data_IF_415391422538
#
_entry.id   IF_415391422538
#
_cell.length_a   1.000
_cell.length_b   1.000
_cell.length_c   1.000
_cell.angle_alpha   90.00
_cell.angle_beta   90.00
_cell.angle_gamma   90.00
#
_symmetry.space_group_name_H-M   'P 1'
#
loop_
_entity.id
_entity.type
_entity.pdbx_description
1 polymer ?
#
# COMPACT_ATOMS: atom_id res chain seq x y z
N UNK A 1 6.85 34.57 3.94
CA UNK A 1 5.63 32.95 3.56
C UNK A 1 6.65 32.23 4.31
N UNK A 2 6.40 31.26 5.03
CA UNK A 2 7.25 30.38 5.30
C UNK A 2 5.83 28.95 5.71
N UNK A 3 6.56 27.47 5.79
CA UNK A 3 5.61 26.57 6.26
C UNK A 3 5.27 26.06 7.25
N UNK A 4 3.80 26.05 7.59
CA UNK A 4 3.62 25.41 8.93
C UNK A 4 2.71 23.90 8.54
N UNK A 5 2.83 23.41 9.82
CA UNK A 5 2.17 21.86 9.72
C UNK A 5 0.88 22.19 9.82
N UNK A 6 0.01 21.47 9.68
CA UNK A 6 -2.03 20.56 10.25
C UNK A 6 -1.34 19.61 10.83
N UNK A 7 -1.88 19.49 12.13
CA UNK A 7 -2.20 18.38 13.20
C UNK A 7 -3.99 18.09 13.20
N UNK A 8 -3.86 17.13 13.57
CA UNK A 8 -5.24 17.04 14.20
C UNK A 8 -5.62 16.97 15.34
N UNK A 9 -6.72 17.19 16.33
CA UNK A 9 -6.60 17.48 17.83
C UNK A 9 -6.29 16.38 18.54
N UNK A 10 -5.25 14.82 18.29
CA UNK A 10 -4.79 14.41 18.52
C UNK A 10 -3.24 14.54 18.80
N UNK A 11 -3.33 15.46 17.74
CA UNK A 11 -1.84 15.73 17.25
C UNK A 11 -0.88 14.86 16.18
N UNK A 12 -1.71 14.62 15.34
CA UNK A 12 -0.62 13.70 14.15
C UNK A 12 -0.76 14.81 13.00
N UNK A 13 0.30 14.62 12.55
CA UNK A 13 0.35 15.37 11.01
C UNK A 13 -0.86 14.79 9.88
N UNK A 14 -1.05 15.94 9.50
CA UNK A 14 -2.37 15.82 8.10
C UNK A 14 -1.49 16.84 6.92
N UNK A 15 -0.76 17.54 7.16
CA UNK A 15 -0.54 18.21 6.18
C UNK A 15 0.35 19.67 6.36
N UNK A 16 0.76 19.88 4.97
CA UNK A 16 1.97 21.25 5.59
C UNK A 16 0.93 22.36 4.87
N UNK A 17 1.07 23.51 5.23
CA UNK A 17 0.30 25.00 5.07
C UNK A 17 1.01 25.94 5.01
N UNK A 18 0.92 26.63 3.90
CA UNK A 18 1.87 28.58 3.90
C UNK A 18 1.13 29.36 4.95
N UNK A 19 1.84 29.56 6.03
CA UNK A 19 1.39 30.85 6.38
C UNK A 19 2.57 32.30 6.36
N UNK A 20 2.10 33.60 6.82
CA UNK A 20 3.02 34.68 7.34
C UNK A 20 4.01 34.46 7.90
N UNK A 21 5.22 35.14 7.71
CA UNK A 21 6.53 34.68 8.58
C UNK A 21 6.60 35.18 10.02
N UNK A 22 5.53 36.11 10.45
CA UNK A 22 4.82 36.29 11.74
C UNK A 22 4.12 35.34 12.44
N UNK A 23 3.48 34.15 11.53
CA UNK A 23 3.07 33.18 12.32
C UNK A 23 4.15 32.23 13.40
N UNK A 24 3.62 31.84 14.70
CA UNK A 24 4.27 31.31 16.06
C UNK A 24 3.28 30.40 16.54
N UNK A 25 4.41 29.51 16.58
CA UNK A 25 3.94 28.39 17.90
C UNK A 25 2.45 27.46 17.58
N UNK A 26 1.69 27.11 18.10
CA UNK A 26 0.21 26.15 17.74
C UNK A 26 -0.48 27.08 17.81
N UNK A 27 -1.64 27.11 16.56
CA UNK A 27 -3.23 27.84 16.51
C UNK A 27 -3.83 26.82 15.99
N UNK A 28 -5.16 26.88 16.82
CA UNK A 28 -6.43 25.85 16.63
C UNK A 28 -6.82 26.33 15.45
N UNK A 29 -7.32 25.35 14.99
CA UNK A 29 -7.93 24.79 13.33
C UNK A 29 -9.57 25.08 13.56
N UNK A 30 -10.56 25.79 13.51
CA UNK A 30 -11.73 26.05 13.69
C UNK A 30 -12.55 25.64 12.48
N UNK A 31 -13.50 24.73 12.20
CA UNK A 31 -14.39 24.42 11.06
C UNK A 31 -15.42 25.06 11.10
N UNK A 32 -15.60 26.26 9.98
CA UNK A 32 -16.47 27.03 9.78
C UNK A 32 -18.02 26.13 9.49
N UNK A 33 -18.42 25.70 10.03
CA UNK A 33 -20.34 25.22 10.27
C UNK A 33 -20.86 26.17 9.24
N UNK A 34 -21.37 25.75 8.12
CA UNK A 34 -22.15 27.10 7.54
C UNK A 34 -23.12 27.68 8.12
N UNK A 35 -22.87 29.17 7.65
CA UNK A 35 -24.02 30.12 7.36
C UNK A 35 -25.23 29.56 8.55
N UNK A 36 -25.16 29.82 9.90
CA UNK A 36 -26.22 30.00 10.78
C UNK A 36 -27.26 30.97 10.32
N UNK A 37 -28.37 30.70 9.85
CA UNK A 37 -29.56 31.87 10.23
C UNK A 37 -29.67 32.21 11.36
N UNK A 38 -29.49 33.23 11.27
CA UNK A 38 -30.31 34.83 12.59
C UNK A 38 -30.85 34.67 13.30
N UNK A 39 -30.82 33.19 14.68
CA UNK A 39 -31.75 33.48 15.84
C UNK A 39 -30.97 32.74 16.75
N UNK A 40 -29.96 31.69 16.83
CA UNK A 40 -29.79 30.92 18.29
C UNK A 40 -28.53 31.06 18.31
N UNK A 41 -27.92 31.30 19.58
CA UNK A 41 -26.90 31.06 21.08
C UNK A 41 -25.70 30.60 19.84
N UNK A 42 -24.70 30.84 20.34
CA UNK A 42 -23.12 31.12 19.72
C UNK A 42 -22.99 30.12 19.68
N UNK A 43 -23.25 28.82 18.57
CA UNK A 43 -22.51 27.55 18.98
C UNK A 43 -20.83 27.31 18.77
N UNK A 44 -20.46 26.90 19.85
CA UNK A 44 -19.22 26.73 20.20
C UNK A 44 -18.50 26.59 19.18
N UNK A 45 -17.60 27.12 18.59
CA UNK A 45 -16.53 26.66 17.49
C UNK A 45 -15.54 25.25 17.79
N UNK A 46 -16.00 24.16 16.82
CA UNK A 46 -15.48 22.78 17.15
C UNK A 46 -13.83 23.37 16.15
N UNK A 47 -13.11 23.13 17.25
CA UNK A 47 -11.91 22.83 17.09
C UNK A 47 -11.45 21.42 16.65
N UNK A 48 -10.75 21.90 14.76
CA UNK A 48 -10.42 20.33 14.18
C UNK A 48 -9.22 19.88 14.23
N UNK A 49 -8.44 20.60 14.76
CA UNK A 49 -6.84 20.74 14.40
C UNK A 49 -6.12 21.82 15.29
N UNK A 50 -4.95 21.91 15.09
CA UNK A 50 -4.00 23.04 14.97
C UNK A 50 -2.86 23.14 13.93
N UNK A 51 -2.57 24.58 13.84
CA UNK A 51 -1.72 25.30 12.42
C UNK A 51 -0.15 25.10 13.52
N UNK A 52 0.92 24.16 13.25
CA UNK A 52 2.21 24.15 14.04
C UNK A 52 3.13 25.26 12.56
N UNK A 53 3.94 26.00 13.65
CA UNK A 53 5.12 26.58 12.89
C UNK A 53 6.52 26.16 12.43
N UNK A 54 6.70 25.07 13.19
CA UNK A 54 7.83 24.54 13.58
C UNK A 54 7.92 23.33 12.95
N UNK A 55 8.85 22.85 11.98
CA UNK A 55 9.21 21.75 10.92
C UNK A 55 9.44 20.55 12.22
N UNK A 56 9.06 19.15 11.24
CA UNK A 56 8.82 18.00 11.81
C UNK A 56 10.51 17.47 12.06
N UNK A 57 11.14 17.52 12.33
CA UNK A 57 12.16 16.34 13.23
C UNK A 57 12.35 15.41 11.73
N UNK A 58 13.41 15.11 11.25
CA UNK A 58 13.57 13.86 10.30
C UNK A 58 13.77 13.08 11.36
N UNK A 59 13.48 11.61 10.82
CA UNK A 59 13.50 9.97 11.64
C UNK A 59 12.46 10.00 12.41
N UNK A 60 11.31 10.51 12.20
CA UNK A 60 10.09 9.82 12.82
C UNK A 60 9.22 9.24 11.69
N UNK A 61 8.85 7.95 12.50
CA UNK A 61 7.91 7.39 11.49
C UNK A 61 6.63 7.68 11.09
N UNK A 62 5.85 8.20 12.81
CA UNK A 62 4.61 8.74 12.93
C UNK A 62 4.66 9.92 13.31
N UNK A 63 5.05 11.37 12.85
CA UNK A 63 5.00 12.62 13.76
C UNK A 63 3.76 12.92 14.38
N UNK A 64 3.97 13.05 15.70
CA UNK A 64 3.16 13.46 16.98
C UNK A 64 3.29 14.83 17.21
N UNK A 65 2.42 15.92 17.67
CA UNK A 65 3.06 16.90 18.49
C UNK A 65 2.11 16.50 19.50
N UNK A 66 3.42 17.16 20.86
CA UNK A 66 3.19 16.97 21.69
C UNK A 66 2.90 18.43 22.68
N UNK A 67 2.12 18.71 23.01
CA UNK A 67 1.34 19.63 23.21
C UNK A 67 1.45 20.27 25.00
N UNK A 68 1.98 19.16 25.34
CA UNK A 68 2.64 19.59 26.73
C UNK A 68 4.09 20.46 26.68
N UNK A 69 5.11 19.70 25.94
CA UNK A 69 6.05 20.11 25.94
C UNK A 69 6.73 20.93 24.25
N UNK A 70 5.31 20.88 23.81
CA UNK A 70 5.21 21.85 22.72
C UNK A 70 5.99 21.00 21.77
N UNK A 71 6.49 19.88 21.06
CA UNK A 71 7.33 19.49 20.47
C UNK A 71 7.13 18.35 19.53
N UNK A 72 7.52 17.68 18.47
CA UNK A 72 7.20 16.66 17.87
C UNK A 72 8.06 15.86 18.45
N UNK A 73 7.45 14.83 18.63
CA UNK A 73 7.51 13.33 19.22
C UNK A 73 7.10 12.25 18.36
N UNK A 74 7.64 11.14 18.58
CA UNK A 74 7.53 9.79 17.61
C UNK A 74 5.66 9.93 18.63
N UNK A 75 5.10 9.42 17.58
CA UNK A 75 3.47 8.41 17.92
C UNK A 75 3.45 7.33 18.06
N UNK A 76 4.51 6.39 17.51
CA UNK A 76 4.21 4.89 17.72
C UNK A 76 4.97 4.31 18.63
N UNK A 77 5.04 3.46 19.31
CA UNK A 77 5.64 2.60 20.59
C UNK A 77 6.53 2.23 19.84
N UNK A 78 7.88 1.63 20.93
CA UNK A 78 9.04 1.13 20.71
C UNK A 78 8.79 -0.23 19.51
N UNK A 79 7.83 -1.04 20.16
CA UNK A 79 7.04 -2.19 19.38
C UNK A 79 7.34 -1.91 17.71
N UNK A 80 6.18 -0.88 17.23
CA UNK A 80 5.82 -0.91 16.21
C UNK A 80 6.43 -0.48 15.49
N UNK A 81 8.14 0.19 16.11
CA UNK A 81 8.79 1.03 14.96
C UNK A 81 9.84 0.19 15.20
N UNK A 82 10.11 -1.13 15.86
CA UNK A 82 10.57 -2.51 15.57
C UNK A 82 10.16 -3.34 14.58
N UNK A 83 9.04 -3.27 14.78
CA UNK A 83 7.49 -4.42 13.72
C UNK A 83 8.33 -3.63 12.24
N UNK A 84 7.99 -2.32 12.24
CA UNK A 84 8.76 -1.95 10.85
C UNK A 84 9.70 -2.12 10.48
N UNK A 85 11.07 -1.70 11.22
CA UNK A 85 12.38 -1.88 10.94
C UNK A 85 12.48 -3.25 10.40
N UNK A 86 11.80 -4.58 11.30
CA UNK A 86 11.76 -5.76 10.78
C UNK A 86 10.90 -6.07 9.90
N UNK A 87 10.44 -5.45 9.20
CA UNK A 87 9.04 -5.70 8.23
C UNK A 87 10.26 -6.88 6.89
N UNK A 88 9.97 -7.53 6.63
CA UNK A 88 9.69 -8.32 5.64
C UNK A 88 10.07 -7.54 4.14
N UNK A 89 11.11 -7.15 3.43
CA UNK A 89 10.53 -6.14 2.78
C UNK A 89 10.25 -6.43 1.48
N UNK A 90 9.24 -5.82 1.09
CA UNK A 90 8.31 -6.46 -0.22
C UNK A 90 9.47 -7.20 -1.15
N UNK A 91 8.81 -8.03 -1.93
CA UNK A 91 9.76 -8.67 -3.07
C UNK A 91 10.20 -8.01 -3.82
N UNK A 92 11.26 -7.22 -4.15
CA UNK A 92 11.60 -6.96 -5.30
C UNK A 92 11.06 -6.87 -7.24
N UNK A 93 10.84 -5.99 -7.45
CA UNK A 93 10.51 -5.93 -8.74
C UNK A 93 11.46 -7.30 -9.98
N UNK A 94 12.65 -7.02 -9.31
CA UNK A 94 13.65 -7.94 -9.64
C UNK A 94 13.96 -9.38 -9.56
N UNK A 95 13.08 -9.84 -8.00
CA UNK A 95 12.67 -11.24 -7.72
C UNK A 95 11.67 -11.81 -8.35
N UNK A 96 10.32 -10.17 -8.70
CA UNK A 96 9.00 -11.18 -9.07
C UNK A 96 9.38 -11.30 -10.43
N UNK A 97 10.34 -10.71 -11.03
CA UNK A 97 10.59 -11.12 -12.59
C UNK A 97 11.41 -12.38 -12.56
N UNK A 98 12.00 -12.74 -11.96
CA UNK A 98 13.01 -13.98 -11.89
C UNK A 98 12.23 -15.32 -11.15
N UNK A 99 11.16 -15.15 -10.15
CA UNK A 99 10.29 -16.09 -10.29
C UNK A 99 9.26 -16.47 -11.46
N UNK A 100 8.86 -15.23 -11.91
CA UNK A 100 7.87 -15.36 -13.50
C UNK A 100 8.68 -16.27 -14.87
N UNK A 101 9.99 -15.55 -14.23
CA UNK A 101 10.73 -16.74 -15.68
C UNK A 101 10.70 -17.69 -15.12
N UNK A 102 10.81 -18.19 -14.06
CA UNK A 102 11.41 -20.02 -13.27
C UNK A 102 9.98 -20.26 -13.86
N UNK A 103 8.58 -19.67 -13.52
CA UNK A 103 7.35 -20.55 -13.21
C UNK A 103 7.05 -20.49 -15.12
N UNK A 104 7.83 -19.53 -15.84
CA UNK A 104 7.44 -19.77 -17.44
C UNK A 104 8.16 -20.77 -17.31
N UNK A 105 9.37 -21.28 -17.77
CA UNK A 105 10.08 -21.82 -17.57
C UNK A 105 9.29 -23.34 -17.49
N UNK A 106 9.11 -23.58 -16.15
CA UNK A 106 8.34 -24.67 -16.00
C UNK A 106 7.22 -24.56 -16.73
N UNK A 107 6.29 -23.61 -16.88
CA UNK A 107 5.26 -24.17 -17.91
C UNK A 107 5.45 -24.30 -19.37
N UNK A 108 6.43 -24.00 -19.84
CA UNK A 108 6.74 -24.18 -21.35
C UNK A 108 7.63 -25.77 -21.53
N UNK A 109 8.06 -26.36 -20.40
CA UNK A 109 8.64 -27.72 -20.40
C UNK A 109 7.25 -28.69 -20.33
N UNK A 110 6.75 -28.34 -19.21
CA UNK A 110 5.59 -29.01 -19.18
C UNK A 110 4.53 -29.15 -20.20
N UNK A 111 4.55 -27.73 -21.13
CA UNK A 111 3.97 -27.85 -22.53
C UNK A 111 4.68 -28.92 -23.51
N UNK A 112 5.82 -29.09 -23.58
CA UNK A 112 6.38 -29.72 -24.32
C UNK A 112 6.43 -30.92 -24.43
N UNK A 113 6.32 -31.58 -23.26
CA UNK A 113 6.02 -33.26 -22.74
C UNK A 113 4.58 -32.91 -23.39
N UNK A 114 3.71 -32.45 -22.63
CA UNK A 114 2.55 -33.00 -22.96
C UNK A 114 2.21 -32.60 -24.40
N UNK A 115 2.51 -32.03 -25.19
CA UNK A 115 2.40 -32.48 -26.76
C UNK A 115 3.39 -33.68 -27.34
N UNK A 116 4.42 -34.26 -26.48
CA UNK A 116 4.98 -35.36 -27.10
C UNK A 116 4.40 -36.44 -27.06
N UNK A 117 3.72 -36.26 -25.47
CA UNK A 117 2.84 -37.37 -25.05
C UNK A 117 1.81 -37.74 -26.07
N UNK A 118 0.84 -36.45 -26.54
CA UNK A 118 -0.29 -36.38 -27.36
C UNK A 118 0.03 -37.12 -28.78
N UNK A 119 1.47 -36.33 -29.24
CA UNK A 119 1.96 -37.27 -30.66
C UNK A 119 1.86 -38.72 -30.42
N UNK A 120 2.54 -39.38 -29.65
CA UNK A 120 2.64 -40.51 -29.24
C UNK A 120 1.69 -41.46 -29.07
N UNK A 121 -0.02 -40.79 -28.04
CA UNK A 121 -0.74 -41.14 -28.29
C UNK A 121 -1.74 -41.29 -29.78
N UNK A 122 -1.29 -39.61 -30.14
CA UNK A 122 -2.13 -40.39 -32.00
C UNK A 122 -1.36 -41.21 -32.53
N UNK A 123 -0.36 -41.55 -32.35
CA UNK A 123 0.67 -42.64 -33.10
C UNK A 123 -0.17 -44.25 -32.90
N UNK A 124 -0.36 -44.13 -31.89
CA UNK A 124 -0.61 -45.73 -31.20
C UNK A 124 -2.21 -45.47 -31.38
N UNK A 125 -3.46 -44.74 -31.39
CA UNK A 125 -3.98 -44.68 -31.85
C UNK A 125 -4.57 -45.19 -33.54
N UNK A 126 -3.80 -44.28 -34.45
CA UNK A 126 -3.73 -44.84 -35.71
C UNK A 126 -3.18 -46.44 -36.10
N UNK A 127 -2.33 -46.41 -35.02
CA UNK A 127 -1.68 -48.22 -35.16
C UNK A 127 -2.91 -49.00 -34.77
N UNK A 128 -3.63 -49.03 -34.22
CA UNK A 128 -5.03 -49.67 -33.53
C UNK A 128 -6.18 -49.42 -34.67
N UNK A 129 -6.03 -48.14 -35.16
CA UNK A 129 -6.99 -48.18 -36.11
C UNK A 129 -7.01 -49.01 -37.26
N UNK A 130 -5.43 -49.05 -37.50
CA UNK A 130 -5.39 -49.90 -38.97
C UNK A 130 -5.19 -51.14 -38.55
N UNK A 131 -4.96 -51.80 -37.35
CA UNK A 131 -5.33 -53.10 -36.71
C UNK A 131 -6.53 -53.59 -37.05
N UNK A 132 -7.49 -52.44 -36.58
CA UNK A 132 -9.11 -52.89 -36.52
C UNK A 132 -9.71 -53.01 -38.22
N UNK A 133 -9.00 -52.68 -39.15
CA UNK A 133 -9.20 -51.44 -40.61
C UNK A 133 -8.49 -52.89 -41.30
N UNK A 134 -7.52 -54.12 -40.90
CA UNK A 134 -7.15 -55.42 -41.30
C UNK A 134 -7.81 -56.75 -40.46
N UNK A 135 -8.88 -56.85 -41.24
CA UNK A 135 -9.95 -58.28 -40.54
C UNK A 135 -9.01 -59.19 -40.46
N UNK A 136 -9.29 -60.57 -39.53
CA UNK A 136 -8.79 -61.58 -39.46
C UNK A 136 -9.43 -62.18 -40.70
N UNK A 137 -8.96 -62.70 -41.68
CA UNK A 137 -9.66 -63.72 -42.92
C UNK A 137 -9.66 -64.76 -41.95
N UNK A 138 -11.12 -64.94 -41.71
CA UNK A 138 -11.46 -65.84 -40.85
C UNK A 138 -11.32 -67.41 -41.64
N UNK A 139 -10.41 -68.30 -41.19
CA UNK A 139 -9.93 -69.76 -41.62
C UNK A 139 -11.39 -70.49 -40.83
#
# INVERSE_FOLDING_TARGET
>A
MKEAIIINNEGIYVGPIIVSDDFFGASPVYEAQGLVEIDEKPEELQITGYTIAERVPEGLFLPKWDFVESRWVEGLSAEEIEAIRNAPQPESPQQQIEKLVSDLDDAMTQLVIARDDNLTLMEAVAELYEMLLAKPERA
#
